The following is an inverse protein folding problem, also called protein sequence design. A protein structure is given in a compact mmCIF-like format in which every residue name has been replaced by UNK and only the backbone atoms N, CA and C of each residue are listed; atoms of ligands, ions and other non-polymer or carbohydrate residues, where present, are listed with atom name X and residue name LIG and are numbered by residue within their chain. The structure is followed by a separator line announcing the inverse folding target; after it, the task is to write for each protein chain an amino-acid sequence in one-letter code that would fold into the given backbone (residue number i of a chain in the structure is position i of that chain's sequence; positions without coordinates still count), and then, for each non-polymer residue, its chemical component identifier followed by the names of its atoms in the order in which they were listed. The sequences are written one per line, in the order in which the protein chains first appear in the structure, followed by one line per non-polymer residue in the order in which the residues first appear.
data_IF_083960113412
#
_entry.id   IF_083960113412
#
_cell.length_a   1.000
_cell.length_b   1.000
_cell.length_c   1.000
_cell.angle_alpha   90.00
_cell.angle_beta   90.00
_cell.angle_gamma   90.00
#
_symmetry.space_group_name_H-M   'P 1'
#
loop_
_entity.id
_entity.type
_entity.pdbx_description
1 polymer ?
#
# COMPACT_ATOMS: atom_id res chain seq x y z
N UNK A 1 8.11 -4.78 17.28
CA UNK A 1 6.81 -3.93 17.01
C UNK A 1 6.14 -3.96 15.69
N UNK A 2 4.59 -3.57 15.37
CA UNK A 2 4.22 -3.95 13.83
C UNK A 2 3.80 -3.01 13.08
N UNK A 3 4.19 -2.82 11.73
CA UNK A 3 3.86 -1.92 10.86
C UNK A 3 2.56 -2.11 10.37
N UNK A 4 1.85 -1.20 11.14
CA UNK A 4 0.31 -1.11 10.85
C UNK A 4 0.12 -0.69 9.25
N UNK A 5 1.32 0.37 8.75
CA UNK A 5 1.06 0.64 7.29
C UNK A 5 1.40 -0.41 6.91
N UNK A 6 2.04 -1.47 6.72
CA UNK A 6 2.30 -1.83 5.82
C UNK A 6 1.23 -3.05 5.55
N UNK A 7 0.70 -3.82 7.14
CA UNK A 7 -0.52 -4.41 6.72
C UNK A 7 -2.13 -3.85 6.37
N UNK A 8 -2.06 -2.51 5.99
CA UNK A 8 -3.22 -2.22 5.28
C UNK A 8 -3.08 -2.29 3.91
N UNK A 9 -1.68 -2.56 3.17
CA UNK A 9 -1.70 -2.46 2.23
C UNK A 9 -2.55 -3.58 1.61
N UNK A 10 -3.57 -3.79 0.80
CA UNK A 10 -4.33 -4.59 0.20
C UNK A 10 -3.77 -4.79 -1.21
N UNK A 11 -4.40 -5.76 -1.43
CA UNK A 11 -3.87 -6.22 -3.17
C UNK A 11 -4.11 -4.90 -4.03
N UNK A 12 -5.11 -4.32 -4.23
CA UNK A 12 -5.23 -2.96 -5.17
C UNK A 12 -4.14 -2.37 -4.83
N UNK A 13 -3.95 -2.09 -3.98
CA UNK A 13 -3.10 -0.99 -3.31
C UNK A 13 -1.62 -1.33 -3.87
N UNK A 14 -1.19 -2.62 -3.67
CA UNK A 14 -0.07 -2.93 -3.99
C UNK A 14 0.12 -2.98 -5.42
N UNK A 15 -1.01 -3.67 -6.37
CA UNK A 15 -1.01 -3.48 -7.96
C UNK A 15 -1.04 -2.06 -8.65
N UNK A 16 -1.70 -0.98 -7.66
CA UNK A 16 -1.12 0.39 -8.12
C UNK A 16 -0.06 0.82 -7.95
N UNK A 17 0.59 0.56 -6.86
CA UNK A 17 1.78 0.97 -6.30
C UNK A 17 3.01 0.54 -7.17
N UNK A 18 2.26 -0.65 -8.02
CA UNK A 18 3.52 -1.26 -9.27
C UNK A 18 2.89 -1.62 -10.28
N UNK A 19 2.44 -3.40 -10.16
CA UNK A 19 0.96 -3.29 -11.69
C UNK A 19 0.75 -4.60 -11.14
N UNK A 20 -0.04 -5.08 -11.65
CA UNK A 20 -1.06 -6.39 -11.49
C UNK A 20 0.11 -7.57 -12.11
N UNK A 21 1.32 -7.47 -13.02
CA UNK A 21 1.89 -8.80 -13.41
C UNK A 21 3.31 -8.45 -12.28
N UNK A 22 3.65 -7.45 -11.44
CA UNK A 22 4.75 -7.79 -10.63
C UNK A 22 4.10 -8.17 -9.47
N UNK A 23 2.32 -8.15 -9.06
CA UNK A 23 1.86 -8.44 -7.42
C UNK A 23 1.96 -10.14 -8.02
N UNK A 24 1.02 -10.85 -9.38
CA UNK A 24 0.87 -11.86 -9.35
C UNK A 24 2.29 -12.68 -9.67
N UNK A 25 3.41 -11.94 -9.72
CA UNK A 25 4.79 -13.13 -9.55
C UNK A 25 5.25 -13.10 -8.14
N UNK A 26 4.83 -11.69 -7.38
CA UNK A 26 5.35 -11.89 -6.19
C UNK A 26 4.38 -12.89 -5.41
N UNK A 27 3.27 -13.38 -5.70
CA UNK A 27 2.14 -14.09 -4.84
C UNK A 27 2.49 -15.28 -5.01
N UNK A 28 3.05 -15.59 -6.39
CA UNK A 28 3.78 -16.60 -7.24
C UNK A 28 4.81 -17.78 -6.33
N UNK A 29 6.35 -16.92 -6.17
CA UNK A 29 6.88 -16.84 -5.46
C UNK A 29 7.09 -17.16 -4.19
N UNK A 30 5.67 -16.29 -3.09
CA UNK A 30 5.79 -15.93 -2.02
C UNK A 30 6.23 -17.14 -1.20
N UNK A 31 6.13 -18.81 -1.48
CA UNK A 31 6.26 -20.10 -1.14
C UNK A 31 7.18 -20.38 -1.64
N UNK A 32 8.39 -20.06 -2.57
CA UNK A 32 9.28 -20.53 -3.39
C UNK A 32 11.00 -20.64 -1.99
N UNK A 33 10.40 -19.48 -1.43
CA UNK A 33 12.04 -19.44 -0.82
C UNK A 33 11.82 -18.72 0.74
N UNK A 34 12.67 -19.33 1.23
CA UNK A 34 12.57 -19.12 2.99
C UNK A 34 12.90 -17.92 2.99
N UNK A 35 12.30 -16.56 3.89
CA UNK A 35 11.95 -15.31 4.21
C UNK A 35 12.06 -15.29 5.36
N UNK A 36 13.37 -14.57 5.96
CA UNK A 36 13.80 -13.76 7.29
C UNK A 36 13.49 -12.28 7.58
N UNK A 37 12.63 -11.90 8.29
CA UNK A 37 12.24 -11.06 8.49
C UNK A 37 12.75 -10.55 9.85
N UNK A 38 13.39 -8.93 9.70
CA UNK A 38 14.35 -8.00 10.52
C UNK A 38 13.56 -7.02 10.78
N UNK A 39 13.04 -6.29 12.17
CA UNK A 39 12.16 -5.92 12.41
C UNK A 39 13.22 -4.82 13.12
N UNK A 40 14.12 -3.22 13.15
CA UNK A 40 15.00 -2.61 13.41
C UNK A 40 14.28 -1.62 14.49
N UNK A 41 14.35 -0.66 15.19
CA UNK A 41 13.96 -0.19 16.41
C UNK A 41 13.25 1.18 16.07
N UNK A 42 13.96 1.67 14.58
CA UNK A 42 13.24 3.04 13.85
C UNK A 42 11.65 2.54 12.92
N UNK A 43 11.64 1.32 13.16
CA UNK A 43 10.73 0.39 11.83
C UNK A 43 10.85 0.22 10.92
N UNK A 44 12.10 0.34 10.49
CA UNK A 44 12.82 -0.22 9.31
C UNK A 44 12.76 -1.57 9.49
N UNK A 45 11.78 -2.26 8.50
CA UNK A 45 11.73 -3.71 8.35
C UNK A 45 12.91 -3.97 7.06
N UNK A 46 13.49 -5.19 7.29
CA UNK A 46 14.78 -6.00 6.41
C UNK A 46 13.94 -7.49 6.29
N UNK A 47 13.43 -8.11 4.93
CA UNK A 47 13.56 -8.98 4.77
C UNK A 47 14.28 -9.48 3.41
N UNK A 48 15.46 -10.62 3.79
CA UNK A 48 16.19 -11.00 3.12
C UNK A 48 15.55 -12.77 2.97
N UNK A 49 15.58 -13.45 1.89
CA UNK A 49 15.50 -14.33 0.81
C UNK A 49 17.06 -15.47 1.30
N UNK A 50 16.91 -16.80 0.82
CA UNK A 50 18.05 -17.38 0.39
C UNK A 50 18.67 -17.54 -0.72
N UNK A 51 17.81 -17.14 -1.81
CA UNK A 51 18.51 -16.56 -2.92
C UNK A 51 19.44 -15.20 -2.58
N UNK A 52 19.89 -15.12 -1.25
CA UNK A 52 20.62 -13.81 -1.34
C UNK A 52 19.98 -12.21 -1.81
N UNK A 53 18.67 -12.15 -1.84
CA UNK A 53 17.73 -11.37 -2.43
C UNK A 53 17.74 -10.82 -1.02
N UNK A 54 17.51 -9.12 -0.37
CA UNK A 54 17.74 -8.53 0.77
C UNK A 54 16.80 -7.27 -0.01
N UNK A 55 15.39 -7.23 0.66
CA UNK A 55 14.79 -5.90 0.78
C UNK A 55 14.79 -4.88 2.03
N UNK A 56 14.92 -3.37 1.83
CA UNK A 56 14.94 -2.57 2.35
C UNK A 56 13.69 -2.12 2.73
N UNK A 57 12.52 -1.65 3.61
CA UNK A 57 11.08 -1.38 3.84
C UNK A 57 11.19 -0.13 4.86
N UNK A 58 11.59 0.99 4.10
CA UNK A 58 12.00 1.94 5.46
C UNK A 58 10.31 2.56 5.83
N UNK A 59 10.62 3.10 7.21
CA UNK A 59 9.46 3.10 7.53
C UNK A 59 9.75 5.20 7.44
N UNK A 60 8.93 6.02 7.26
CA UNK A 60 7.78 7.02 7.46
C UNK A 60 9.55 7.34 6.16
N UNK A 61 9.02 6.79 5.13
CA UNK A 61 9.86 7.04 3.13
C UNK A 61 8.86 6.67 2.88
N UNK A 62 8.49 6.96 1.72
CA UNK A 62 7.88 6.80 0.08
C UNK A 62 8.54 5.53 -0.14
N UNK A 63 7.30 4.57 -0.68
CA UNK A 63 7.16 3.42 -0.94
C UNK A 63 8.06 3.58 -2.39
N UNK A 64 8.92 4.13 -3.59
CA UNK A 64 9.70 4.76 -3.89
C UNK A 64 11.12 4.45 -3.67
N UNK A 65 11.47 4.80 -2.35
CA UNK A 65 12.65 4.87 -1.61
C UNK A 65 13.31 3.54 -1.07
N UNK A 66 12.17 2.48 -0.70
CA UNK A 66 12.33 1.10 -0.96
C UNK A 66 13.20 0.51 -1.69
N UNK A 67 14.16 -0.16 -0.96
CA UNK A 67 15.45 -0.52 -1.81
C UNK A 67 15.38 -2.11 -1.97
N UNK A 68 15.84 -3.17 -2.40
CA UNK A 68 15.99 -4.24 -2.95
C UNK A 68 17.43 -4.37 -3.46
N UNK A 69 18.13 -5.60 -3.29
CA UNK A 69 19.24 -5.99 -3.88
C UNK A 69 19.36 -6.62 -5.56
N UNK A 70 18.30 -6.42 -5.70
CA UNK A 70 18.36 -7.06 -6.70
C UNK A 70 18.39 -5.36 -8.15
N UNK A 71 19.06 -5.99 -9.65
CA UNK A 71 19.14 -5.00 -10.47
C UNK A 71 17.66 -4.74 -11.39
N UNK A 72 16.67 -4.70 -10.40
CA UNK A 72 15.20 -4.24 -11.23
C UNK A 72 15.47 -2.88 -10.40
N UNK A 73 15.48 -1.81 -11.31
CA UNK A 73 14.72 -0.47 -11.00
C UNK A 73 13.59 -0.46 -9.70
N UNK A 74 13.20 0.74 -8.76
CA UNK A 74 12.09 0.47 -7.95
C UNK A 74 11.19 0.05 -8.41
N UNK A 75 10.70 -0.78 -7.35
CA UNK A 75 9.15 -1.40 -7.50
C UNK A 75 8.85 -2.69 -8.13
N UNK A 76 10.06 -3.65 -7.56
CA UNK A 76 10.61 -4.99 -7.91
C UNK A 76 9.55 -6.07 -7.30
N UNK A 77 9.06 -7.08 -7.71
CA UNK A 77 8.61 -8.36 -7.63
C UNK A 77 9.24 -8.61 -5.95
N UNK A 78 9.92 -8.49 -5.71
CA UNK A 78 10.67 -8.90 -4.29
C UNK A 78 9.90 -8.21 -3.13
N UNK A 79 10.38 -6.81 -3.46
CA UNK A 79 9.81 -5.62 -1.93
C UNK A 79 7.91 -6.14 -2.23
N UNK A 80 7.31 -6.39 -3.03
CA UNK A 80 6.23 -6.74 -3.09
C UNK A 80 5.79 -7.79 -2.25
N UNK A 81 6.85 -9.26 -2.45
CA UNK A 81 6.83 -10.34 -2.16
C UNK A 81 7.45 -10.44 -0.58
N UNK A 82 8.25 -9.09 -0.45
CA UNK A 82 8.30 -8.88 1.44
C UNK A 82 7.38 -8.37 2.15
N UNK A 83 6.52 -7.69 1.10
CA UNK A 83 5.38 -6.95 2.19
C UNK A 83 4.18 -8.18 2.06
N UNK A 84 3.81 -9.06 1.39
CA UNK A 84 3.47 -9.93 1.51
C UNK A 84 3.45 -11.46 2.41
N UNK A 85 4.89 -11.19 2.53
CA UNK A 85 5.31 -12.18 3.73
C UNK A 85 5.20 -11.65 5.05
N UNK A 86 5.47 -10.38 5.03
CA UNK A 86 5.60 -9.90 6.05
C UNK A 86 3.94 -9.38 6.76
N UNK A 87 2.75 -9.34 5.84
CA UNK A 87 1.72 -9.46 6.12
C UNK A 87 1.22 -10.55 6.91
N UNK A 88 1.52 -11.59 6.11
CA UNK A 88 1.52 -13.15 6.75
C UNK A 88 2.19 -13.87 8.38
N UNK A 89 3.15 -12.69 8.26
CA UNK A 89 3.83 -13.32 9.19
C UNK A 89 3.28 -12.87 10.92
N UNK A 90 2.20 -11.45 10.39
CA UNK A 90 1.24 -10.77 11.15
C UNK A 90 -0.07 -10.98 11.51
N UNK A 91 -0.41 -12.04 10.51
CA UNK A 91 -1.56 -11.97 10.59
C UNK A 91 -1.80 -13.53 11.53
N UNK A 92 -0.85 -14.49 11.44
CA UNK A 92 -0.58 -16.03 12.31
C UNK A 92 -1.47 -15.38 13.99
N UNK A 93 -2.45 -15.95 14.54
CA UNK A 93 -3.25 -15.71 15.48
C UNK A 93 -2.45 -16.80 16.28
N UNK A 94 -1.67 -17.24 17.01
CA UNK A 94 -1.05 -18.06 17.68
C UNK A 94 -1.47 -19.37 17.94
N UNK A 95 -0.77 -20.43 17.72
CA UNK A 95 -0.89 -21.99 18.58
C UNK A 95 -2.04 -22.25 18.08
N UNK A 96 -2.12 -23.23 17.07
CA UNK A 96 -2.60 -24.91 16.53
C UNK A 96 -1.54 -25.67 17.66
N UNK A 97 -2.15 -26.06 18.98
CA UNK A 97 -1.80 -27.57 19.12
C UNK A 97 -2.41 -28.38 18.19
N UNK A 98 -1.49 -29.59 18.38
CA UNK A 98 -1.16 -30.30 17.41
C UNK A 98 -2.14 -31.36 18.21
N UNK A 99 -3.66 -30.65 17.34
CA UNK A 99 -4.68 -32.58 17.91
C UNK A 99 -4.07 -33.71 16.88
N UNK A 100 -3.90 -34.61 16.89
CA UNK A 100 -3.63 -36.35 16.21
C UNK A 100 -4.98 -36.32 15.93
N UNK A 101 -5.23 -36.75 14.93
CA UNK A 101 -6.41 -37.18 14.27
C UNK A 101 -6.54 -38.50 14.63
N UNK A 102 -7.14 -38.90 15.34
CA UNK A 102 -7.77 -40.28 15.56
C UNK A 102 -8.68 -40.67 14.58
N UNK A 103 -8.06 -41.94 13.77
CA UNK A 103 -8.68 -42.50 12.33
C UNK A 103 -10.33 -43.43 12.82
N UNK A 104 -11.60 -42.88 12.67
CA UNK A 104 -12.40 -44.43 12.48
C UNK A 104 -13.45 -43.69 11.66
N UNK A 105 -13.07 -44.52 10.46
CA UNK A 105 -14.36 -44.80 9.55
C UNK A 105 -15.89 -43.45 9.16
N UNK A 106 -16.00 -43.88 7.82
CA UNK A 106 -17.08 -43.60 6.92
C UNK A 106 -18.41 -43.80 6.95
N UNK A 107 -19.26 -43.35 6.42
CA UNK A 107 -19.42 -43.17 5.21
C UNK A 107 -20.40 -42.22 4.93
N UNK A 108 -20.61 -41.10 4.13
CA UNK A 108 -22.00 -40.91 2.83
C UNK A 108 -22.31 -39.34 3.88
N UNK A 109 -21.84 -38.05 2.88
CA UNK A 109 -23.00 -37.12 2.86
C UNK A 109 -22.60 -35.87 2.33
N UNK A 110 -23.08 -35.36 0.93
CA UNK A 110 -23.33 -34.10 0.80
C UNK A 110 -22.42 -32.67 0.96
N UNK A 111 -21.85 -32.64 -0.41
CA UNK A 111 -21.31 -31.10 -0.49
C UNK A 111 -21.58 -30.07 0.14
N UNK A 112 -21.64 -29.17 1.15
CA UNK A 112 -22.38 -28.24 1.57
C UNK A 112 -22.01 -26.88 0.38
N UNK A 113 -22.97 -26.37 0.20
CA UNK A 113 -23.12 -25.44 -0.88
C UNK A 113 -22.37 -24.23 -0.13
N UNK A 114 -21.27 -23.62 -1.06
CA UNK A 114 -20.58 -22.76 -1.18
C UNK A 114 -21.58 -21.56 -0.23
N UNK A 115 -21.52 -20.95 1.18
CA UNK A 115 -21.95 -19.69 1.53
C UNK A 115 -21.42 -19.07 0.43
N UNK A 116 -22.57 -17.61 0.56
CA UNK A 116 -22.39 -16.58 -0.26
C UNK A 116 -21.29 -15.91 0.53
N UNK A 117 -20.28 -15.34 -0.07
CA UNK A 117 -19.49 -14.31 0.78
C UNK A 117 -20.63 -13.34 1.54
N UNK A 118 -20.64 -12.73 2.42
CA UNK A 118 -21.26 -12.17 3.60
C UNK A 118 -20.73 -10.44 2.80
N UNK A 119 -21.95 -10.01 2.75
CA UNK A 119 -21.93 -8.75 2.56
C UNK A 119 -20.87 -7.72 3.12
N UNK A 120 -19.46 -7.61 3.02
CA UNK A 120 -18.52 -6.30 2.92
C UNK A 120 -19.15 -5.27 3.09
N UNK A 121 -19.21 -4.65 4.08
CA UNK A 121 -20.31 -3.36 4.26
C UNK A 121 -19.31 -2.53 3.83
N UNK A 122 -19.32 -1.57 2.78
CA UNK A 122 -18.18 -0.90 2.11
C UNK A 122 -17.72 -0.23 2.51
N UNK A 123 -16.36 -0.15 3.53
CA UNK A 123 -15.19 0.77 4.11
C UNK A 123 -15.29 1.67 3.34
N UNK A 124 -15.98 2.90 4.39
CA UNK A 124 -16.05 4.14 4.01
C UNK A 124 -14.56 4.93 3.51
N UNK A 125 -15.16 5.41 2.15
CA UNK A 125 -13.73 5.56 1.19
C UNK A 125 -13.39 7.24 2.36
N UNK A 126 -11.87 6.98 2.04
CA UNK A 126 -11.15 7.96 2.69
C UNK A 126 -11.74 9.10 2.07
N UNK A 127 -11.45 10.52 3.11
CA UNK A 127 -11.61 11.55 2.39
C UNK A 127 -10.48 12.13 2.83
N UNK A 128 -9.90 12.87 1.30
CA UNK A 128 -8.61 13.61 1.10
C UNK A 128 -8.73 14.89 2.62
N UNK A 129 -9.54 15.43 2.71
CA UNK A 129 -10.06 16.78 3.01
C UNK A 129 -9.78 16.16 4.65
N UNK A 130 -9.62 15.63 5.20
CA UNK A 130 -9.11 15.21 6.13
C UNK A 130 -7.33 14.92 6.67
N UNK A 131 -6.59 15.49 5.85
CA UNK A 131 -5.38 15.54 5.68
C UNK A 131 -5.10 17.08 6.45
N UNK A 132 -4.40 17.28 7.20
CA UNK A 132 -3.98 18.89 7.66
C UNK A 132 -3.17 19.24 7.19
N UNK A 133 -2.87 20.50 7.32
CA UNK A 133 -1.87 21.35 6.88
C UNK A 133 -0.27 21.12 7.46
N UNK A 134 -0.40 20.04 8.57
CA UNK A 134 0.57 19.76 9.18
C UNK A 134 0.91 18.61 8.60
N UNK A 135 -0.27 17.65 8.45
CA UNK A 135 0.84 16.04 7.78
C UNK A 135 1.47 16.47 6.19
N UNK A 136 0.67 17.78 6.11
CA UNK A 136 1.25 18.17 4.15
C UNK A 136 2.89 19.13 4.26
N UNK A 137 3.15 19.82 5.68
CA UNK A 137 4.40 20.12 5.71
C UNK A 137 5.15 18.86 6.22
N UNK A 138 5.24 17.92 6.94
CA UNK A 138 5.97 16.84 6.99
C UNK A 138 6.55 16.49 6.00
N UNK A 139 5.89 16.25 5.07
CA UNK A 139 5.71 15.38 3.40
C UNK A 139 6.60 16.21 2.43
N UNK A 140 5.74 17.73 2.59
CA UNK A 140 6.27 18.52 1.41
C UNK A 140 7.34 19.80 1.90
N UNK A 141 7.96 20.30 0.86
CA UNK A 141 8.90 21.66 1.20
C UNK A 141 8.48 22.54 1.51
N UNK A 142 8.20 23.74 2.21
CA UNK A 142 8.19 25.01 2.28
C UNK A 142 7.68 25.67 0.75
N UNK A 143 8.47 24.99 -0.32
CA UNK A 143 8.50 25.69 -1.22
C UNK A 143 7.67 25.33 -2.25
N UNK A 144 7.12 23.79 -2.19
CA UNK A 144 5.97 23.28 -3.20
C UNK A 144 4.67 23.73 -2.29
N UNK A 145 4.65 23.59 -0.68
CA UNK A 145 3.31 24.08 -0.34
C UNK A 145 3.29 25.57 -0.91
N UNK A 146 3.87 26.90 -1.00
CA UNK A 146 3.88 27.94 -1.53
C UNK A 146 3.67 27.75 -2.90
N UNK A 147 4.58 26.63 -3.48
CA UNK A 147 3.68 26.85 -5.18
C UNK A 147 2.20 26.32 -5.51
N UNK A 148 1.93 25.36 -4.28
CA UNK A 148 0.68 24.48 -4.39
C UNK A 148 -0.13 25.32 -4.14
N UNK A 149 -0.38 26.70 -2.59
CA UNK A 149 -1.25 27.84 -2.63
C UNK A 149 -1.55 28.88 -3.96
N UNK A 150 -0.44 28.79 -4.66
CA UNK A 150 -0.67 29.84 -5.41
C UNK A 150 -1.34 29.12 -7.01
N UNK A 151 -1.45 27.93 -7.01
CA UNK A 151 -1.78 27.12 -7.94
C UNK A 151 -3.38 27.09 -7.70
N UNK A 152 -3.92 26.96 -6.03
CA UNK A 152 -5.02 26.89 -5.89
C UNK A 152 -5.74 27.96 -5.71
N UNK A 153 -5.00 29.26 -5.56
CA UNK A 153 -5.49 30.54 -5.90
C UNK A 153 -5.68 30.67 -7.23
N UNK A 154 -5.47 30.12 -8.37
CA UNK A 154 -5.91 30.65 -9.80
C UNK A 154 -7.07 30.07 -10.05
N UNK A 155 -8.08 29.28 -9.16
CA UNK A 155 -8.80 28.49 -9.73
C UNK A 155 -8.70 26.94 -9.76
N UNK A 156 -9.29 26.11 -8.82
CA UNK A 156 -9.11 24.53 -8.67
C UNK A 156 -10.61 24.10 -9.84
N UNK A 157 -10.72 23.52 -10.75
CA UNK A 157 -11.19 22.75 -10.93
C UNK A 157 -11.25 21.53 -11.07
N UNK A 158 -11.70 20.55 -9.96
CA UNK A 158 -11.44 18.97 -9.65
C UNK A 158 -12.84 18.41 -9.61
N UNK A 159 -12.48 17.08 -9.59
CA UNK A 159 -13.20 16.15 -9.53
C UNK A 159 -12.81 14.93 -8.21
N UNK A 160 -13.61 15.20 -7.57
CA UNK A 160 -13.15 13.74 -6.14
C UNK A 160 -14.26 12.58 -6.38
N UNK A 161 -13.69 11.34 -6.36
CA UNK A 161 -14.14 10.48 -6.38
C UNK A 161 -13.14 9.41 -6.09
N UNK A 162 -13.83 7.80 -6.05
CA UNK A 162 -13.06 6.21 -5.81
C UNK A 162 -12.90 5.58 -7.10
N UNK A 163 -12.16 4.76 -6.85
CA UNK A 163 -11.95 3.56 -8.29
C UNK A 163 -11.07 2.56 -6.73
N UNK A 164 -12.21 1.57 -6.71
CA UNK A 164 -12.05 0.26 -5.80
C UNK A 164 -11.74 0.75 -4.59
N UNK A 165 -12.05 1.63 -4.04
CA UNK A 165 -11.96 1.78 -2.62
C UNK A 165 -11.32 3.01 -2.19
N UNK A 166 -10.19 3.38 -3.44
CA UNK A 166 -9.54 4.38 -3.23
C UNK A 166 -9.77 5.47 -3.57
N UNK A 167 -9.37 6.61 -2.84
CA UNK A 167 -9.65 7.90 -2.96
C UNK A 167 -9.19 8.66 -4.60
N UNK A 168 -9.31 9.19 -5.47
CA UNK A 168 -8.91 9.58 -6.36
C UNK A 168 -9.64 11.66 -6.55
N UNK A 169 -8.35 12.32 -6.66
CA UNK A 169 -8.41 13.91 -7.10
C UNK A 169 -8.36 13.92 -8.26
N UNK A 170 -9.12 14.22 -9.71
CA UNK A 170 -8.76 14.70 -10.60
C UNK A 170 -8.63 16.45 -10.91
N UNK A 171 -7.42 16.61 -10.65
CA UNK A 171 -7.48 18.14 -11.29
C UNK A 171 -7.52 18.59 -12.88
N UNK A 172 -8.19 19.42 -13.23
CA UNK A 172 -8.28 19.62 -14.67
C UNK A 172 -7.72 20.89 -15.26
N UNK A 173 -8.02 21.68 -13.82
CA UNK A 173 -7.17 23.14 -13.97
C UNK A 173 -6.39 23.63 -12.86
N UNK A 174 -5.65 24.09 -12.77
CA UNK A 174 -4.75 24.72 -13.81
C UNK A 174 -3.97 23.74 -14.55
N UNK A 175 -3.44 22.42 -13.68
CA UNK A 175 -3.14 21.26 -14.47
C UNK A 175 -3.35 20.00 -14.69
N UNK A 176 -3.83 19.09 -15.48
CA UNK A 176 -4.68 18.05 -15.27
C UNK A 176 -3.70 16.93 -15.14
N UNK A 177 -4.15 16.54 -13.86
CA UNK A 177 -3.52 15.37 -12.95
C UNK A 177 -4.65 14.81 -12.50
N UNK A 178 -3.55 13.12 -11.66
CA UNK A 178 -4.85 12.97 -10.95
C UNK A 178 -3.85 12.44 -10.20
N UNK A 179 -4.01 12.82 -8.43
CA UNK A 179 -3.77 11.75 -7.20
C UNK A 179 -4.65 10.69 -6.78
N UNK A 180 -3.59 10.21 -6.32
CA UNK A 180 -4.45 8.75 -5.93
C UNK A 180 -3.95 8.77 -4.23
N UNK A 181 -4.90 8.41 -3.36
CA UNK A 181 -4.56 8.23 -1.67
C UNK A 181 -4.80 6.83 -1.51
N UNK A 182 -3.93 5.87 -1.45
CA UNK A 182 -3.69 4.19 -1.56
C UNK A 182 -3.70 3.84 0.16
N UNK A 183 -3.08 4.52 0.95
CA UNK A 183 -3.37 4.14 2.09
C UNK A 183 -3.94 5.21 2.91
N UNK A 184 -4.94 6.00 2.51
CA UNK A 184 -5.75 6.91 3.53
C UNK A 184 -4.93 8.13 3.54
N UNK A 185 -4.82 8.70 4.94
CA UNK A 185 -3.60 9.93 5.10
C UNK A 185 -1.90 9.77 4.90
N UNK A 186 -1.90 8.17 5.35
CA UNK A 186 -0.51 8.41 5.03
C UNK A 186 -0.24 8.58 3.53
N UNK A 187 0.86 10.06 3.56
CA UNK A 187 1.37 10.39 2.26
C UNK A 187 2.84 9.78 1.41
N UNK A 188 3.07 8.72 2.21
CA UNK A 188 4.49 7.83 1.81
C UNK A 188 4.05 6.84 0.56
N UNK A 189 2.23 6.53 0.59
CA UNK A 189 1.20 5.89 -0.43
C UNK A 189 0.43 6.67 -1.54
N UNK A 190 1.17 7.71 -1.57
CA UNK A 190 -0.03 8.75 -2.67
C UNK A 190 0.82 8.18 -4.00
N UNK A 191 0.08 8.76 -5.27
CA UNK A 191 0.76 8.37 -6.56
C UNK A 191 0.02 9.85 -7.02
N UNK A 192 0.78 10.57 -8.10
CA UNK A 192 0.47 11.24 -8.67
C UNK A 192 0.56 10.84 -9.96
N UNK A 193 0.40 11.52 -11.34
CA UNK A 193 0.61 10.84 -12.85
C UNK A 193 1.32 12.22 -13.16
N UNK A 194 1.75 13.32 -12.55
CA UNK A 194 2.58 14.19 -13.04
C UNK A 194 4.35 13.59 -12.94
N UNK A 195 5.31 14.05 -13.60
CA UNK A 195 6.64 13.56 -13.49
C UNK A 195 7.49 14.08 -12.03
N UNK A 196 6.65 14.63 -11.03
CA UNK A 196 7.35 14.70 -9.73
C UNK A 196 7.59 13.70 -9.39
N UNK A 197 8.81 13.38 -8.25
CA UNK A 197 8.73 12.25 -7.36
C UNK A 197 7.67 12.73 -6.17
N UNK A 198 6.56 11.19 -6.14
CA UNK A 198 5.89 11.30 -4.72
C UNK A 198 6.41 11.68 -3.62
N UNK A 199 5.66 12.32 -2.66
CA UNK A 199 4.38 13.16 -2.44
C UNK A 199 4.81 14.60 -3.75
N UNK A 200 4.44 15.04 -4.09
CA UNK A 200 4.89 16.11 -5.02
C UNK A 200 3.67 17.47 -4.67
N UNK A 201 3.57 18.37 -5.32
CA UNK A 201 3.00 19.73 -5.02
C UNK A 201 1.32 19.77 -4.69
N UNK A 202 1.12 18.37 -5.82
CA UNK A 202 -0.44 18.23 -6.68
C UNK A 202 -0.94 17.80 -5.44
N UNK A 203 -0.56 17.21 -4.42
CA UNK A 203 -0.94 15.96 -3.29
C UNK A 203 -1.34 17.79 -2.69
N UNK A 204 -0.77 18.38 -2.33
CA UNK A 204 -1.51 19.66 -1.84
C UNK A 204 -2.24 20.34 -2.27
N UNK A 205 -2.52 20.38 -3.64
CA UNK A 205 -3.79 21.30 -4.35
C UNK A 205 -4.79 20.42 -4.22
N UNK A 206 -4.70 18.88 -4.44
CA UNK A 206 -5.94 17.69 -4.18
C UNK A 206 -6.74 17.87 -2.77
N UNK A 207 -5.88 18.36 -2.43
CA UNK A 207 -6.45 17.92 -0.07
C UNK A 207 -6.94 19.25 0.00
N UNK A 208 -6.90 20.16 -1.35
CA UNK A 208 -7.20 22.11 -1.35
C UNK A 208 -8.22 21.90 -1.81
N UNK A 209 -8.52 20.66 -2.86
CA UNK A 209 -9.88 20.79 -3.61
C UNK A 209 -11.19 19.58 -3.34
N UNK A 210 -10.51 19.32 -2.00
CA UNK A 210 -11.35 17.62 -1.68
C UNK A 210 -12.25 18.39 -0.36
#
# INVERSE_FOLDING_TARGET
MSRPDLLRLSDDVLEDLTNRGTLRRARKELGAAALTVTEADDGTVTVSADDGTTCVLYANRPFAEWTCSCLAANNCRHIVRAILHYQAACSEPGVIEDEEPDSTDLPGQETPRAAAPGKVEPEAVFNPASITREHLRAALSPAALRRADQLAGQGLLAHVGSIRGISVVRIHHPTPVSVRFLAGADLNYVRCTCHDPDPCLHVAVAVAAA
#
